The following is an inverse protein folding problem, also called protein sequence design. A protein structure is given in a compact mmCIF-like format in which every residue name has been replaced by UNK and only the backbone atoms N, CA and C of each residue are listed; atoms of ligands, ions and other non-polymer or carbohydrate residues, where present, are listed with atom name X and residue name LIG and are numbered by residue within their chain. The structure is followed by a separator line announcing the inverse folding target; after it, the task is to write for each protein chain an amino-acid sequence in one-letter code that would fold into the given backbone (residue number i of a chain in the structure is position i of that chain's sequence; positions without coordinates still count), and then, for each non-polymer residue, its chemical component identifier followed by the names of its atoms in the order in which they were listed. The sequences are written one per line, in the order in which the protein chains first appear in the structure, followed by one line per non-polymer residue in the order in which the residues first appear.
data_IF_680853392876
#
_entry.id   IF_680853392876
#
_cell.length_a   1.000
_cell.length_b   1.000
_cell.length_c   1.000
_cell.angle_alpha   90.00
_cell.angle_beta   90.00
_cell.angle_gamma   90.00
#
_symmetry.space_group_name_H-M   'P 1'
#
loop_
_entity.id
_entity.type
_entity.pdbx_description
1 polymer ?
#
# COMPACT_ATOMS: atom_id res chain seq x y z
N UNK A 1 -3.60 9.30 3.25
CA UNK A 1 -3.00 9.63 4.74
C UNK A 1 -1.51 9.21 4.56
N UNK A 2 -0.60 9.32 4.71
CA UNK A 2 1.07 9.34 5.00
C UNK A 2 1.22 8.88 6.59
N UNK A 3 1.77 7.62 6.49
CA UNK A 3 2.39 7.30 7.70
C UNK A 3 3.82 7.31 7.55
N UNK A 4 4.43 8.43 8.32
CA UNK A 4 6.22 8.61 8.70
C UNK A 4 6.98 7.15 8.98
N UNK A 5 7.52 6.19 7.97
CA UNK A 5 7.87 4.37 8.56
C UNK A 5 8.99 4.35 7.82
N UNK A 6 10.17 3.78 8.11
CA UNK A 6 11.18 3.27 7.46
C UNK A 6 10.69 2.17 6.70
N UNK A 7 11.49 1.80 5.74
CA UNK A 7 11.21 0.49 5.30
C UNK A 7 12.01 -0.65 5.90
N UNK A 8 11.13 -1.64 5.60
CA UNK A 8 10.72 -2.97 6.33
C UNK A 8 9.96 -2.57 7.72
N UNK A 9 9.76 -1.36 8.04
CA UNK A 9 8.63 -1.18 8.69
C UNK A 9 7.33 -2.82 8.21
N UNK A 10 6.79 -3.07 9.58
CA UNK A 10 5.45 -4.01 9.54
C UNK A 10 4.24 -3.17 9.17
N UNK A 11 3.35 -3.91 8.29
CA UNK A 11 2.33 -3.41 7.97
C UNK A 11 1.30 -4.37 8.48
N UNK A 12 0.63 -4.05 8.96
CA UNK A 12 -0.48 -4.57 9.62
C UNK A 12 -2.26 -4.55 8.95
N UNK A 13 -3.19 -5.79 8.88
CA UNK A 13 -4.14 -5.29 8.64
C UNK A 13 -4.91 -4.38 9.01
N UNK A 14 -5.61 -3.36 8.73
CA UNK A 14 -6.83 -2.18 9.54
C UNK A 14 -8.04 -2.99 9.69
N UNK A 15 -8.73 -3.83 9.02
CA UNK A 15 -9.74 -4.61 8.98
C UNK A 15 -9.53 -5.87 8.62
N UNK A 16 -10.60 -6.93 9.15
CA UNK A 16 -11.21 -7.92 8.58
C UNK A 16 -11.64 -8.19 6.70
N UNK A 17 -10.90 -8.56 6.01
CA UNK A 17 -11.65 -9.09 5.01
C UNK A 17 -10.62 -9.89 3.89
N UNK A 18 -10.35 -9.83 2.52
CA UNK A 18 -9.98 -10.32 1.47
C UNK A 18 -8.41 -9.14 0.82
N UNK A 19 -7.31 -9.79 0.62
CA UNK A 19 -6.63 -9.53 -0.60
C UNK A 19 -6.98 -9.17 -1.98
N UNK A 20 -7.44 -8.13 -2.46
CA UNK A 20 -8.01 -7.73 -3.76
C UNK A 20 -6.82 -7.39 -4.41
N UNK A 21 -6.29 -7.02 -4.70
CA UNK A 21 -4.95 -6.62 -4.87
C UNK A 21 -3.69 -6.77 -4.17
N UNK A 22 -2.29 -7.18 -5.34
CA UNK A 22 -1.16 -7.22 -4.83
C UNK A 22 -0.44 -6.89 -5.92
N UNK A 23 0.65 -6.12 -6.47
CA UNK A 23 0.91 -5.19 -7.91
C UNK A 23 1.91 -3.96 -7.39
N UNK A 24 2.40 -3.69 -8.52
CA UNK A 24 2.54 -2.22 -9.10
C UNK A 24 1.54 -0.93 -9.70
N UNK A 25 0.69 -0.57 -9.04
CA UNK A 25 -0.30 0.42 -9.21
C UNK A 25 0.20 2.06 -9.62
N UNK A 26 0.84 1.99 -10.62
CA UNK A 26 1.76 3.49 -11.17
C UNK A 26 2.06 3.98 -9.75
N UNK A 27 0.83 5.22 -9.76
CA UNK A 27 1.51 6.04 -8.92
C UNK A 27 1.58 5.38 -7.04
N UNK A 28 0.80 4.93 -6.97
CA UNK A 28 0.79 3.82 -5.77
C UNK A 28 2.21 2.74 -5.55
N UNK A 29 2.85 2.91 -6.59
CA UNK A 29 3.89 2.05 -6.20
C UNK A 29 3.55 0.57 -6.59
N UNK A 30 4.67 -0.43 -5.68
CA UNK A 30 3.83 -1.37 -4.89
C UNK A 30 3.01 -1.24 -4.11
N UNK A 31 1.31 -2.10 -4.22
CA UNK A 31 0.15 -1.46 -3.55
C UNK A 31 -0.18 -2.73 -2.76
N UNK A 32 -0.89 -3.13 -2.01
CA UNK A 32 -2.22 -4.41 -1.26
C UNK A 32 -2.97 -3.21 -1.10
N UNK A 33 -4.11 -4.05 -1.47
CA UNK A 33 -5.47 -3.76 -1.24
C UNK A 33 -6.23 -5.06 -0.70
N UNK A 34 -6.38 -4.38 0.49
CA UNK A 34 -7.61 -5.09 1.19
C UNK A 34 -8.93 -4.48 1.37
N UNK A 35 -9.81 -5.41 0.97
CA UNK A 35 -11.15 -5.35 0.55
C UNK A 35 -12.39 -6.37 1.73
N UNK A 36 -13.31 -5.35 2.46
CA UNK A 36 -14.41 -5.92 2.75
C UNK A 36 -15.83 -5.64 1.92
N UNK A 37 -16.74 -6.15 2.61
CA UNK A 37 -18.19 -5.58 1.91
C UNK A 37 -18.47 -3.71 1.55
N UNK A 38 -18.41 -3.56 2.42
CA UNK A 38 -18.44 -2.09 2.18
C UNK A 38 -17.03 -1.34 2.56
N UNK A 39 -15.88 -1.08 2.56
CA UNK A 39 -14.56 -1.10 2.51
C UNK A 39 -12.98 -1.41 1.71
N UNK A 40 -12.56 -0.41 1.34
CA UNK A 40 -11.32 -0.67 0.83
C UNK A 40 -10.54 0.22 1.21
N UNK A 41 -9.16 -0.39 1.64
CA UNK A 41 -7.92 -0.01 2.02
C UNK A 41 -7.35 -0.68 1.60
N UNK A 42 -6.32 0.86 0.85
CA UNK A 42 -4.79 0.45 -0.22
C UNK A 42 -3.74 1.09 0.58
N UNK A 43 -2.81 0.07 0.84
CA UNK A 43 -1.10 0.09 1.05
C UNK A 43 -0.72 0.43 0.03
N UNK A 44 0.20 1.79 -0.06
CA UNK A 44 1.06 1.52 -1.29
C UNK A 44 2.66 2.44 -0.64
N UNK A 45 3.17 2.24 -1.41
CA UNK A 45 4.85 1.87 -1.86
C UNK A 45 5.64 0.85 -1.09
N UNK A 46 4.54 -0.11 -0.95
CA UNK A 46 4.85 -1.39 -0.20
C UNK A 46 6.09 -2.09 -0.23
N UNK A 47 6.81 -3.00 0.51
CA UNK A 47 7.72 -3.84 -0.12
C UNK A 47 7.21 -4.64 -1.39
N UNK A 48 8.12 -5.10 -2.62
CA UNK A 48 7.49 -5.64 -3.78
C UNK A 48 7.76 -7.33 -3.36
N UNK A 49 7.82 -7.57 -2.25
CA UNK A 49 8.12 -9.00 -1.70
C UNK A 49 6.98 -8.99 -1.06
N UNK A 50 5.92 -9.21 -1.51
CA UNK A 50 4.28 -9.69 -0.92
C UNK A 50 4.75 -10.85 0.05
N UNK A 51 3.95 -10.82 0.90
CA UNK A 51 4.04 -12.25 1.97
C UNK A 51 2.35 -12.74 1.77
N UNK A 52 1.90 -11.67 1.08
CA UNK A 52 -0.03 -11.92 0.79
C UNK A 52 -0.29 -12.03 -1.08
N UNK A 53 -1.48 -13.41 -0.98
CA UNK A 53 -2.05 -13.41 -2.24
C UNK A 53 -3.10 -12.56 -2.33
N UNK A 54 -3.61 -12.46 -3.52
CA UNK A 54 -4.74 -11.83 -4.04
C UNK A 54 -5.71 -13.19 -3.82
N UNK A 55 -7.07 -12.90 -2.75
CA UNK A 55 -7.68 -14.05 -2.69
C UNK A 55 -7.60 -14.85 -1.31
N UNK A 56 -6.69 -14.28 -0.59
CA UNK A 56 -6.58 -14.32 1.14
C UNK A 56 -7.27 -13.86 2.19
N UNK A 57 -7.71 -14.15 2.79
CA UNK A 57 -8.69 -13.88 3.84
C UNK A 57 -7.44 -13.38 5.09
N UNK A 58 -7.77 -12.38 5.91
CA UNK A 58 -6.69 -11.64 6.71
C UNK A 58 -8.17 -11.25 7.88
N UNK A 59 -7.35 -11.62 8.94
CA UNK A 59 -7.77 -10.54 10.20
C UNK A 59 -6.96 -9.72 10.53
N UNK A 60 -7.89 -8.23 11.44
CA UNK A 60 -7.56 -7.10 11.42
C UNK A 60 -6.23 -7.55 12.46
N UNK A 61 -5.06 -6.98 12.14
CA UNK A 61 -4.51 -7.20 12.95
C UNK A 61 -3.36 -7.69 12.49
N UNK A 62 -3.19 -8.43 11.60
CA UNK A 62 -2.57 -9.88 11.02
C UNK A 62 -1.14 -8.94 10.07
N UNK A 63 -0.30 -9.54 10.09
CA UNK A 63 0.59 -8.85 9.27
C UNK A 63 0.33 -9.27 7.61
N UNK A 64 0.42 -8.48 6.96
CA UNK A 64 0.40 -8.30 5.42
C UNK A 64 1.56 -7.87 4.46
N UNK A 65 2.26 -7.46 5.30
CA UNK A 65 3.42 -7.08 4.45
C UNK A 65 4.71 -5.95 5.24
N UNK A 66 5.22 -5.52 4.07
CA UNK A 66 6.36 -4.53 4.86
C UNK A 66 6.11 -3.29 4.06
N UNK A 67 6.19 -1.69 4.76
CA UNK A 67 7.04 -0.84 4.41
C UNK A 67 8.45 -0.92 3.25
N UNK A 68 7.79 -0.69 1.55
CA UNK A 68 9.12 -0.76 0.63
C UNK A 68 9.88 0.20 0.73
N UNK A 69 11.11 -0.04 -0.26
CA UNK A 69 12.40 1.11 -0.50
C UNK A 69 11.75 2.27 -1.02
N UNK A 70 12.29 3.40 -0.93
CA UNK A 70 12.07 4.30 -2.02
C UNK A 70 12.32 4.02 -3.86
N UNK A 71 13.17 2.98 -3.65
CA UNK A 71 13.64 3.02 -5.20
C UNK A 71 13.64 1.23 -5.57
N UNK A 72 12.74 1.50 -6.49
CA UNK A 72 12.33 0.15 -6.96
C UNK A 72 13.08 -0.17 -8.74
N UNK A 73 13.57 -1.53 -9.35
CA UNK A 73 14.09 -1.20 -10.14
C UNK A 73 13.78 -2.64 -10.94
N UNK A 74 13.48 -2.83 -12.21
CA UNK A 74 12.69 -3.59 -13.48
C UNK A 74 11.44 -3.48 -13.15
N UNK A 75 10.98 -2.80 -12.45
CA UNK A 75 9.81 -2.74 -12.79
C UNK A 75 9.16 -2.13 -13.74
N UNK A 76 8.40 -3.09 -15.16
CA UNK A 76 7.94 -3.23 -16.30
C UNK A 76 6.52 -1.81 -15.86
N UNK A 77 6.70 -0.96 -17.01
CA UNK A 77 6.07 0.21 -17.08
C UNK A 77 6.27 1.09 -16.24
N UNK A 78 7.09 1.11 -15.04
CA UNK A 78 7.55 2.12 -13.95
C UNK A 78 7.69 3.55 -14.98
N UNK A 79 6.91 4.73 -14.94
CA UNK A 79 7.45 6.15 -15.51
C UNK A 79 7.95 6.39 -14.06
N UNK A 80 7.69 6.34 -13.03
CA UNK A 80 8.12 7.40 -11.99
C UNK A 80 9.96 7.51 -11.49
N UNK A 81 10.36 8.22 -11.42
CA UNK A 81 11.45 9.01 -11.07
C UNK A 81 11.92 9.77 -10.35
N UNK A 82 13.15 9.79 -9.45
CA UNK A 82 13.34 11.10 -8.74
C UNK A 82 14.32 12.23 -9.92
N UNK A 83 15.25 13.23 -9.18
CA UNK A 83 15.26 14.16 -10.09
C UNK A 83 16.62 13.61 -10.68
N UNK A 84 17.25 12.38 -10.71
CA UNK A 84 18.57 12.11 -10.76
C UNK A 84 18.55 10.62 -11.65
N UNK A 85 16.50 10.59 -11.94
CA UNK A 85 16.60 9.36 -13.05
C UNK A 85 16.58 7.97 -12.49
N UNK A 86 16.46 8.06 -11.26
CA UNK A 86 16.44 6.91 -10.23
C UNK A 86 15.04 6.48 -9.88
N UNK A 87 14.12 4.98 -10.90
CA UNK A 87 13.18 4.59 -10.91
C UNK A 87 12.54 4.28 -8.73
N UNK A 88 11.61 5.47 -9.16
CA UNK A 88 10.95 5.22 -7.81
C UNK A 88 9.67 4.30 -7.54
N UNK A 89 9.62 3.76 -6.08
CA UNK A 89 8.48 2.58 -5.60
C UNK A 89 6.99 3.82 -6.18
N UNK A 90 6.60 4.34 -7.01
CA UNK A 90 5.38 4.78 -7.44
C UNK A 90 6.01 6.39 -7.31
N UNK A 91 4.78 7.29 -7.06
CA UNK A 91 4.98 9.07 -6.81
C UNK A 91 5.65 9.14 -5.43
N UNK A 92 6.63 8.86 -4.74
CA UNK A 92 7.23 8.61 -3.62
C UNK A 92 7.89 9.74 -3.80
N UNK A 93 8.14 10.29 -2.50
CA UNK A 93 10.03 11.60 -2.22
C UNK A 93 10.45 10.69 -1.54
N UNK A 94 10.13 9.92 -0.56
CA UNK A 94 11.12 9.19 0.58
C UNK A 94 10.10 7.69 0.86
N UNK A 95 10.50 7.19 2.05
CA UNK A 95 9.91 6.00 2.23
C UNK A 95 9.03 5.99 3.25
N UNK A 96 7.99 6.29 2.99
CA UNK A 96 6.51 6.46 3.92
C UNK A 96 5.64 5.08 3.59
N UNK A 97 4.66 4.76 4.70
CA UNK A 97 3.81 4.54 4.27
C UNK A 97 2.10 5.27 3.89
N UNK A 98 1.84 5.02 1.95
CA UNK A 98 0.58 5.72 1.97
C UNK A 98 -0.55 5.16 2.33
N UNK A 99 -1.54 5.37 2.91
CA UNK A 99 -2.58 4.55 3.63
C UNK A 99 -4.32 4.89 3.09
N UNK A 100 -5.07 4.68 2.18
CA UNK A 100 -5.81 4.91 1.49
C UNK A 100 -7.23 4.13 2.06
N UNK A 101 -7.97 5.03 2.44
CA UNK A 101 -9.45 4.19 2.74
C UNK A 101 -10.55 4.92 2.01
N UNK A 102 -11.67 4.07 1.06
CA UNK A 102 -12.81 4.43 0.40
C UNK A 102 -13.74 3.52 0.84
N UNK A 103 -14.80 4.43 1.41
CA UNK A 103 -16.28 3.42 1.84
C UNK A 103 -17.03 3.77 0.88
N UNK A 104 -18.40 2.73 0.45
CA UNK A 104 -19.29 2.54 -0.27
C UNK A 104 -19.15 3.47 -1.92
N UNK A 105 -17.97 3.47 -2.29
CA UNK A 105 -17.15 4.25 -3.58
C UNK A 105 -17.10 5.90 -3.39
N UNK A 106 -17.33 6.11 -2.25
CA UNK A 106 -16.82 7.79 -1.62
C UNK A 106 -15.54 7.81 -1.15
N UNK A 107 -14.68 8.90 -1.00
CA UNK A 107 -13.63 8.92 -0.40
C UNK A 107 -13.70 9.84 1.36
N UNK A 108 -13.54 8.92 2.42
CA UNK A 108 -13.84 9.74 3.48
C UNK A 108 -12.37 9.36 3.90
N UNK A 109 -12.61 10.05 5.04
CA UNK A 109 -11.30 10.79 5.85
C UNK A 109 -10.90 9.83 7.02
N UNK A 110 -9.47 8.88 7.22
CA UNK A 110 -9.44 7.86 8.11
C UNK A 110 -9.49 8.21 9.01
N UNK A 111 -9.59 9.46 9.31
CA UNK A 111 -9.20 9.94 10.98
C UNK A 111 -10.70 9.62 11.63
N UNK A 112 -11.58 9.22 11.10
CA UNK A 112 -12.96 9.68 11.99
C UNK A 112 -13.72 8.14 12.15
N UNK A 113 -12.18 6.96 11.67
CA UNK A 113 -12.55 5.55 12.43
C UNK A 113 -11.46 5.16 13.73
N UNK A 114 -10.44 6.50 14.33
CA UNK A 114 -9.78 6.03 15.19
C UNK A 114 -10.46 7.43 16.32
N UNK A 115 -11.17 7.21 16.99
CA UNK A 115 -11.83 7.88 18.28
C UNK A 115 -12.51 6.83 19.28
#
# INVERSE_FOLDING_TARGET
MDIGAPEGSILIAAIDGKITYTGFLGGGGYTITLSDENMKITYCHVSPKFIVEVGQKVERGEVIGQVGPKYVYGVKGNNYQDENGKPTNGATTGTHLHFGIRLEDEYEDPLDYYI
#
